data_IF_982522042468
#
_entry.id   IF_982522042468
#
_cell.length_a   1.000
_cell.length_b   1.000
_cell.length_c   1.000
_cell.angle_alpha   90.00
_cell.angle_beta   90.00
_cell.angle_gamma   90.00
#
_symmetry.space_group_name_H-M   'P 1'
#
loop_
_entity.id
_entity.type
_entity.pdbx_description
1 polymer ?
#
# COMPACT_ATOMS: atom_id res chain seq x y z
N UNK A 1 19.91 4.40 -1.28
CA UNK A 1 19.13 3.79 -0.74
C UNK A 1 18.60 2.49 -1.57
N UNK A 2 18.83 1.27 -1.96
CA UNK A 2 18.52 0.44 -3.27
C UNK A 2 16.91 -0.33 -2.60
N UNK A 3 16.05 0.40 -1.62
CA UNK A 3 14.51 -0.43 -1.19
C UNK A 3 14.35 -1.91 -0.69
N UNK A 4 15.64 -2.28 -0.68
CA UNK A 4 15.83 -3.79 -0.15
C UNK A 4 15.14 -4.02 0.82
N UNK A 5 14.59 -3.21 2.01
CA UNK A 5 14.05 -2.97 3.08
C UNK A 5 12.68 -2.51 2.53
N UNK A 6 12.28 -2.61 1.95
CA UNK A 6 10.65 -2.12 1.64
C UNK A 6 9.91 -3.36 2.09
N UNK A 7 8.87 -3.05 2.46
CA UNK A 7 7.77 -3.71 3.14
C UNK A 7 6.73 -3.87 1.85
N UNK A 8 6.58 -4.84 1.84
CA UNK A 8 5.27 -5.44 0.58
C UNK A 8 4.38 -4.33 1.05
N UNK A 9 3.62 -4.00 0.06
CA UNK A 9 2.32 -3.23 0.17
C UNK A 9 1.49 -3.76 1.05
N UNK A 10 0.46 -2.97 1.50
CA UNK A 10 -1.28 -3.26 2.23
C UNK A 10 -2.06 -2.29 1.16
N UNK A 11 -2.78 -3.42 0.37
CA UNK A 11 -3.80 -3.30 -0.63
C UNK A 11 -5.63 -3.19 -0.02
N UNK A 12 -6.05 -2.38 0.61
CA UNK A 12 -7.85 -2.30 1.05
C UNK A 12 -8.51 -2.39 -0.11
N UNK A 13 -9.31 -3.55 -0.53
CA UNK A 13 -10.42 -3.52 -1.53
C UNK A 13 -11.57 -3.37 -0.65
N UNK A 14 -12.96 -3.57 -1.54
CA UNK A 14 -14.21 -3.65 -1.16
C UNK A 14 -14.54 -4.96 -0.76
N UNK A 15 -14.29 -5.83 -1.79
CA UNK A 15 -14.96 -7.15 -1.67
C UNK A 15 -12.96 -8.13 -1.43
N UNK A 16 -13.85 -9.21 -0.47
CA UNK A 16 -12.83 -10.00 0.01
C UNK A 16 -12.70 -11.03 -1.37
N UNK A 17 -13.42 -11.18 -1.69
CA UNK A 17 -12.96 -12.30 -2.90
C UNK A 17 -13.72 -11.52 -4.60
N UNK A 18 -11.88 -10.10 -4.96
CA UNK A 18 -12.65 -10.07 -5.99
C UNK A 18 -12.86 -10.83 -7.69
N UNK A 19 -13.81 -10.89 -8.48
CA UNK A 19 -13.35 -11.92 -8.99
C UNK A 19 -12.00 -12.19 -10.08
N UNK A 20 -11.77 -10.97 -10.23
CA UNK A 20 -10.02 -10.70 -11.07
C UNK A 20 -8.57 -11.53 -10.10
N UNK A 21 -9.49 -12.02 -8.70
CA UNK A 21 -8.27 -13.13 -7.94
C UNK A 21 -8.92 -14.32 -8.89
N UNK A 22 -9.59 -14.93 -8.52
CA UNK A 22 -9.97 -16.18 -9.00
C UNK A 22 -8.94 -17.40 -9.58
N UNK A 23 -8.82 -18.05 -9.04
CA UNK A 23 -7.56 -19.27 -9.93
C UNK A 23 -6.56 -17.97 -9.57
N UNK A 24 -5.85 -16.53 -9.13
CA UNK A 24 -4.55 -16.49 -8.57
C UNK A 24 -4.48 -17.11 -6.91
N UNK A 25 -2.73 -17.76 -7.42
CA UNK A 25 -2.29 -18.26 -5.98
C UNK A 25 -1.54 -17.10 -5.17
N UNK A 26 -0.82 -16.31 -6.24
CA UNK A 26 -0.14 -15.35 -5.21
C UNK A 26 -0.12 -13.89 -6.15
N UNK A 27 -0.27 -13.16 -5.02
CA UNK A 27 -0.56 -11.52 -5.37
C UNK A 27 0.44 -10.69 -4.85
N UNK A 28 0.98 -9.95 -5.83
CA UNK A 28 2.56 -9.17 -5.16
C UNK A 28 2.31 -8.31 -3.68
N UNK A 29 1.05 -8.13 -3.44
CA UNK A 29 0.60 -6.77 -2.29
C UNK A 29 -0.32 -8.27 -1.37
N UNK A 30 -0.18 -7.39 0.15
CA UNK A 30 -1.08 -7.94 1.13
C UNK A 30 -1.77 -7.55 0.67
N UNK A 31 -3.44 -8.30 0.42
CA UNK A 31 -4.66 -7.84 0.36
C UNK A 31 -5.36 -7.94 1.45
N UNK A 32 -6.02 -6.87 1.91
CA UNK A 32 -6.97 -6.90 3.04
C UNK A 32 -8.38 -6.04 2.44
N UNK A 33 -9.65 -6.27 3.21
CA UNK A 33 -10.44 -5.79 2.66
C UNK A 33 -11.91 -5.24 3.73
N UNK A 34 -12.80 -4.32 3.29
CA UNK A 34 -13.43 -3.82 4.14
C UNK A 34 -14.80 -2.63 3.31
N UNK A 35 -15.81 -2.91 3.97
CA UNK A 35 -17.17 -2.13 2.65
C UNK A 35 -16.73 -0.66 1.81
N UNK A 36 -15.65 0.13 2.91
CA UNK A 36 -15.26 1.59 2.49
C UNK A 36 -14.24 1.19 1.50
N UNK A 37 -13.14 0.38 1.51
CA UNK A 37 -11.87 0.18 0.85
C UNK A 37 -10.67 1.27 1.74
N UNK A 38 -10.81 1.49 3.16
CA UNK A 38 -10.33 2.19 3.61
C UNK A 38 -9.49 1.82 4.74
N UNK A 39 -8.25 2.20 5.00
CA UNK A 39 -7.49 1.98 6.41
C UNK A 39 -8.75 1.96 7.56
N UNK A 40 -8.54 1.35 8.54
CA UNK A 40 -8.80 1.23 10.04
C UNK A 40 -7.84 0.66 11.06
N UNK A 41 -8.25 1.43 12.25
CA UNK A 41 -7.09 0.95 13.65
C UNK A 41 -7.22 -1.01 13.26
N UNK A 42 -7.88 -1.19 13.36
CA UNK A 42 -8.16 -2.46 13.17
C UNK A 42 -7.27 -3.41 12.24
N UNK A 43 -7.38 -2.68 11.22
CA UNK A 43 -6.28 -3.20 9.83
C UNK A 43 -4.89 -2.90 10.27
N UNK A 44 -4.72 -1.49 10.42
CA UNK A 44 -3.56 -0.35 11.23
C UNK A 44 -2.99 -1.62 12.28
N UNK A 45 -3.30 -1.86 13.22
CA UNK A 45 -3.09 -2.88 14.20
C UNK A 45 -2.51 -4.48 14.05
N UNK A 46 -3.28 -4.71 12.94
CA UNK A 46 -3.09 -5.96 12.61
C UNK A 46 -1.51 -6.44 11.73
N UNK A 47 -1.67 -5.20 10.80
CA UNK A 47 -0.34 -5.12 10.07
C UNK A 47 0.88 -4.73 11.00
N UNK A 48 0.84 -3.85 11.79
CA UNK A 48 1.83 -3.85 12.97
C UNK A 48 2.48 -4.73 14.06
N UNK A 49 1.53 -5.05 14.21
CA UNK A 49 1.86 -6.57 15.02
C UNK A 49 2.40 -8.22 14.03
N UNK A 50 1.79 -7.65 12.82
CA UNK A 50 2.65 -8.69 12.09
C UNK A 50 4.20 -8.48 11.58
N UNK A 51 4.23 -7.10 11.73
CA UNK A 51 5.55 -7.12 11.39
C UNK A 51 6.66 -6.54 12.99
N UNK A 52 5.98 -6.45 13.74
CA UNK A 52 6.74 -6.50 15.17
C UNK A 52 7.56 -7.85 15.16
N UNK A 53 6.40 -9.16 15.26
CA UNK A 53 6.80 -10.20 15.24
C UNK A 53 7.76 -10.50 13.83
N UNK A 54 7.81 -9.70 12.68
CA UNK A 54 9.04 -10.21 11.87
C UNK A 54 10.21 -9.55 12.51
N UNK A 55 10.10 -8.57 12.95
CA UNK A 55 11.49 -7.59 13.11
C UNK A 55 11.93 -8.03 14.35
N UNK A 56 11.28 -8.58 15.45
CA UNK A 56 11.45 -9.53 16.47
C UNK A 56 12.28 -10.80 16.35
N UNK A 57 11.74 -11.44 14.91
CA UNK A 57 12.56 -12.58 14.95
C UNK A 57 14.03 -12.36 14.15
N UNK A 58 13.96 -11.16 13.52
CA UNK A 58 15.24 -10.75 13.11
C UNK A 58 16.35 -10.26 13.70
N UNK A 59 15.61 -9.90 15.11
CA UNK A 59 16.84 -9.18 16.18
C UNK A 59 16.45 -7.76 16.13
N UNK A 60 15.65 -7.08 15.22
CA UNK A 60 16.06 -6.05 14.72
C UNK A 60 14.78 -5.00 15.47
N UNK A 61 15.54 -3.65 16.03
CA UNK A 61 14.09 -2.76 16.78
C UNK A 61 14.16 -1.51 15.94
N UNK A 62 13.04 -0.73 15.46
CA UNK A 62 12.74 -0.19 14.57
C UNK A 62 11.23 0.92 15.15
N UNK A 63 11.51 1.83 14.53
CA UNK A 63 11.00 3.26 14.79
C UNK A 63 10.18 3.35 13.44
N UNK A 64 9.10 2.99 13.65
CA UNK A 64 7.50 3.50 13.19
C UNK A 64 7.16 4.71 12.99
N UNK A 65 7.23 5.94 12.22
CA UNK A 65 7.12 7.15 11.90
C UNK A 65 5.81 7.73 11.62
N UNK A 66 4.81 7.98 12.30
CA UNK A 66 3.30 8.54 11.71
C UNK A 66 2.75 9.46 12.08
N UNK A 67 1.99 10.08 11.10
CA UNK A 67 1.17 11.15 11.32
C UNK A 67 -0.31 10.68 12.19
N UNK A 68 -1.13 11.96 12.69
CA UNK A 68 -2.01 12.02 13.71
C UNK A 68 -3.57 11.25 12.46
N UNK A 69 -3.12 10.62 12.05
CA UNK A 69 -4.65 9.68 11.20
C UNK A 69 -5.21 8.94 12.62
N UNK A 70 -6.77 9.26 12.25
CA UNK A 70 -7.65 8.74 13.27
C UNK A 70 -7.52 7.25 13.06
N UNK A 71 -7.13 6.94 11.93
CA UNK A 71 -6.76 5.05 11.68
C UNK A 71 -5.48 4.15 12.33
N UNK A 72 -4.71 5.44 13.19
CA UNK A 72 -3.45 5.35 14.11
C UNK A 72 -3.86 5.36 15.36
N UNK A 73 -4.26 3.88 15.63
CA UNK A 73 -4.34 3.96 17.37
C UNK A 73 -2.84 4.79 18.30
N UNK A 74 -2.94 5.11 19.08
CA UNK A 74 -2.19 6.34 19.48
C UNK A 74 -0.93 5.08 20.35
N UNK A 75 -1.71 4.07 20.95
CA UNK A 75 -1.42 3.08 21.84
C UNK A 75 -1.69 1.56 21.02
N UNK A 76 -0.68 0.58 20.89
CA UNK A 76 -0.90 -1.06 20.33
C UNK A 76 0.34 -1.84 21.68
N UNK A 77 -0.67 -2.58 22.29
CA UNK A 77 -0.24 -3.47 23.43
C UNK A 77 0.66 -4.61 22.64
N UNK A 78 1.41 -4.95 23.18
CA UNK A 78 2.86 -6.22 23.01
C UNK A 78 3.38 -5.74 21.93
N UNK A 79 3.63 -4.67 21.71
CA UNK A 79 4.78 -4.67 20.42
C UNK A 79 5.99 -4.60 21.21
N UNK A 80 7.00 -5.03 21.00
CA UNK A 80 8.53 -6.06 21.24
C UNK A 80 9.68 -5.17 20.49
N UNK A 81 9.36 -5.14 19.05
CA UNK A 81 10.60 -4.52 18.30
C UNK A 81 10.39 -3.13 17.67
N UNK A 82 9.12 -2.53 17.60
CA UNK A 82 8.48 -1.66 16.89
C UNK A 82 8.30 -0.69 18.12
N UNK A 83 8.89 0.88 18.03
CA UNK A 83 8.01 1.61 18.75
C UNK A 83 7.46 2.76 17.75
N UNK A 84 6.51 3.41 18.17
CA UNK A 84 5.44 3.92 17.42
C UNK A 84 6.11 5.50 17.49
N UNK A 85 6.47 6.56 17.19
CA UNK A 85 6.36 7.66 16.55
C UNK A 85 5.39 8.79 16.17
N UNK A 86 4.73 9.59 16.79
CA UNK A 86 3.48 10.15 16.21
C UNK A 86 4.24 11.96 15.95
N UNK A 87 3.81 12.06 14.67
CA UNK A 87 4.75 13.90 14.37
C UNK A 87 3.82 14.42 14.96
N UNK A 88 3.98 16.02 15.26
CA UNK A 88 3.10 16.67 15.78
C UNK A 88 2.10 16.94 14.91
N UNK A 89 1.13 17.61 15.10
CA UNK A 89 -0.13 17.75 14.59
C UNK A 89 0.21 19.06 13.61
N UNK A 90 -0.61 19.12 11.84
CA UNK A 90 -0.74 19.99 11.09
C UNK A 90 1.17 20.16 10.94
N UNK A 91 2.12 19.27 10.87
CA UNK A 91 3.56 19.16 10.10
C UNK A 91 3.10 18.33 8.98
N UNK A 92 2.20 17.58 8.44
CA UNK A 92 2.35 16.50 7.58
C UNK A 92 3.03 16.73 6.58
N UNK A 93 2.32 17.78 5.45
CA UNK A 93 3.23 18.05 4.64
C UNK A 93 4.78 18.61 4.36
N UNK A 94 5.02 19.29 6.06
CA UNK A 94 6.63 19.73 5.93
C UNK A 94 7.45 18.69 6.83
N UNK A 95 6.69 17.36 7.75
CA UNK A 95 7.90 16.67 8.05
C UNK A 95 7.72 15.43 7.53
N UNK A 96 6.52 14.90 7.08
CA UNK A 96 6.25 13.55 7.02
C UNK A 96 6.74 13.15 5.60
N UNK A 97 7.45 12.08 5.52
CA UNK A 97 8.76 11.81 4.15
C UNK A 97 7.91 11.06 3.53
N UNK A 98 6.19 10.48 3.80
CA UNK A 98 5.76 10.17 2.51
C UNK A 98 5.04 11.22 1.27
N UNK A 99 4.58 12.52 2.31
CA UNK A 99 4.04 13.55 1.32
C UNK A 99 5.44 14.54 1.07
N UNK A 100 6.56 13.96 1.21
CA UNK A 100 7.57 15.30 0.91
C UNK A 100 8.28 14.31 -0.62
N UNK A 101 7.73 13.18 -1.01
CA UNK A 101 8.30 12.75 -2.53
C UNK A 101 8.05 11.38 -2.88
N UNK A 102 7.71 10.44 -1.52
CA UNK A 102 7.36 9.19 -1.87
C UNK A 102 5.73 8.64 -2.66
N UNK A 103 5.18 9.57 -2.27
CA UNK A 103 3.41 9.50 -2.74
C UNK A 103 3.38 9.89 -4.04
N UNK A 104 4.08 11.37 -4.22
CA UNK A 104 4.52 11.67 -5.58
C UNK A 104 5.19 10.65 -6.78
N UNK A 105 6.36 10.26 -6.54
CA UNK A 105 6.70 9.51 -7.25
C UNK A 105 5.82 7.93 -7.60
N UNK A 106 5.69 7.53 -6.45
CA UNK A 106 4.63 6.58 -6.30
C UNK A 106 3.60 7.02 -7.53
N UNK A 107 2.59 7.71 -7.22
CA UNK A 107 2.02 8.41 -8.15
C UNK A 107 2.16 8.36 -9.80
N UNK A 108 3.40 9.32 -10.17
CA UNK A 108 4.00 9.20 -10.99
C UNK A 108 4.06 7.79 -11.66
N UNK A 109 4.96 6.90 -11.40
CA UNK A 109 5.10 5.38 -11.70
C UNK A 109 4.30 5.07 -12.11
N UNK A 110 2.98 4.71 -10.98
CA UNK A 110 1.85 3.71 -11.39
C UNK A 110 1.16 4.63 -12.55
N UNK A 111 1.12 5.92 -13.07
CA UNK A 111 0.73 6.68 -13.83
C UNK A 111 1.08 6.18 -15.17
N UNK A 112 2.48 5.87 -15.26
CA UNK A 112 2.87 5.99 -16.39
C UNK A 112 3.49 4.51 -17.11
N UNK A 113 2.99 3.47 -15.72
CA UNK A 113 2.26 1.74 -16.13
C UNK A 113 1.04 1.60 -16.40
N UNK A 114 0.08 2.64 -15.72
CA UNK A 114 -1.61 2.67 -16.60
C UNK A 114 -1.22 3.41 -17.82
N UNK A 115 -1.29 4.37 -18.37
CA UNK A 115 -0.54 5.14 -19.56
C UNK A 115 0.17 3.71 -20.63
N UNK A 116 0.68 3.45 -20.13
CA UNK A 116 1.66 1.92 -20.81
C UNK A 116 0.67 1.31 -21.29
N UNK A 117 -0.03 0.59 -20.10
CA UNK A 117 -1.22 -0.38 -20.62
C UNK A 117 -2.20 0.12 -21.71
N UNK A 118 -2.38 1.40 -21.44
CA UNK A 118 -3.42 1.81 -22.02
C UNK A 118 -3.10 2.15 -24.12
N UNK A 119 -1.85 2.48 -24.09
CA UNK A 119 -1.17 2.60 -25.23
C UNK A 119 -1.27 1.03 -25.89
N UNK A 120 -0.46 0.51 -25.40
CA UNK A 120 -0.07 -0.79 -25.82
C UNK A 120 -1.68 -1.80 -26.07
N UNK A 121 -2.91 -1.27 -25.14
CA UNK A 121 -4.48 -1.82 -25.93
C UNK A 121 -4.67 -1.60 -26.81
N UNK A 122 -4.37 0.19 -27.01
CA UNK A 122 -5.20 1.07 -27.97
C UNK A 122 -4.57 0.50 -29.44
N UNK A 123 -2.45 0.27 -29.38
CA UNK A 123 -2.11 -0.53 -31.07
C UNK A 123 -2.98 -1.29 -30.99
N UNK A 124 -3.60 -2.59 -30.39
CA UNK A 124 -4.03 -4.10 -30.42
C UNK A 124 -5.18 -4.04 -31.01
N UNK A 125 -6.27 -2.35 -30.58
CA UNK A 125 -7.46 -2.59 -31.14
C UNK A 125 -7.77 -2.11 -31.92
N UNK A 126 -6.90 -0.68 -32.43
CA UNK A 126 -7.42 0.23 -32.97
C UNK A 126 -8.17 1.30 -33.48
N UNK A 127 -9.30 1.35 -31.99
CA UNK A 127 -10.20 1.67 -31.38
C UNK A 127 -9.92 2.63 -30.54
N UNK A 128 -10.33 4.28 -30.87
CA UNK A 128 -10.49 4.73 -29.15
C UNK A 128 -11.68 4.60 -28.16
N UNK A 129 -12.56 3.38 -28.53
CA UNK A 129 -13.51 3.25 -28.16
C UNK A 129 -13.15 1.96 -26.80
N UNK A 130 -12.10 2.04 -26.02
CA UNK A 130 -11.84 1.62 -25.09
C UNK A 130 -12.41 1.53 -23.75
N UNK A 131 -13.16 1.12 -23.50
CA UNK A 131 -13.72 1.24 -22.08
C UNK A 131 -12.58 -0.28 -21.55
N UNK A 132 -11.73 0.55 -21.12
CA UNK A 132 -10.45 0.12 -20.52
C UNK A 132 -10.70 -1.03 -19.02
N UNK A 133 -11.00 -2.10 -19.03
CA UNK A 133 -11.54 -2.42 -17.85
C UNK A 133 -10.02 -2.73 -17.07
N UNK A 134 -9.44 -1.73 -16.39
CA UNK A 134 -8.73 -2.13 -15.03
C UNK A 134 -9.24 -3.13 -14.28
N UNK A 135 -8.55 -4.09 -14.26
CA UNK A 135 -8.58 -5.37 -13.41
C UNK A 135 -8.33 -4.44 -11.55
N UNK A 136 -8.69 -5.04 -10.52
CA UNK A 136 -7.99 -4.64 -9.31
C UNK A 136 -6.83 -5.43 -9.71
N UNK A 137 -6.57 -6.47 -10.31
CA UNK A 137 -5.27 -7.27 -9.93
C UNK A 137 -4.40 -6.73 -11.07
N UNK A 138 -4.69 -6.08 -12.30
CA UNK A 138 -3.80 -4.99 -12.71
C UNK A 138 -3.22 -4.08 -11.77
N UNK A 139 -4.48 -3.52 -11.24
CA UNK A 139 -3.72 -1.89 -10.04
C UNK A 139 -3.29 -2.71 -9.06
N UNK A 140 -3.17 -3.75 -8.80
CA UNK A 140 -2.12 -4.37 -7.57
C UNK A 140 -0.82 -4.52 -8.25
N UNK A 141 -0.99 -5.22 -8.99
CA UNK A 141 0.50 -5.07 -10.15
C UNK A 141 1.15 -3.81 -10.70
N UNK A 142 0.31 -3.49 -10.24
CA UNK A 142 1.31 -1.91 -11.09
C UNK A 142 1.75 -1.00 -9.47
N UNK A 143 0.93 -1.28 -8.68
CA UNK A 143 1.24 -0.88 -8.05
C UNK A 143 2.26 -1.27 -6.98
N UNK A 144 2.62 -2.20 -7.00
CA UNK A 144 3.56 -3.44 -6.70
C UNK A 144 5.06 -2.84 -7.06
N UNK A 145 4.70 -2.68 -8.62
CA UNK A 145 5.76 -2.19 -9.65
C UNK A 145 6.45 -0.57 -9.12
N UNK A 146 5.57 0.57 -8.68
CA UNK A 146 5.64 1.40 -8.15
C UNK A 146 6.65 2.12 -6.82
#
# INVERSE_FOLDING_TARGET
MDGSEKLPLLMIGKFGQPRCFKGINTLPVTYRHNKKAWMTSSLFKEWVQKHDRRFLMQGRSVALVLDNCSAHPQVISGLRAITMFFLPPNTTSRLQPCDQGIIKNFKTIYRKLVLQKFISSFDVTGSTDTHLKMSLLDASVMAAAS
#
